data_IF_372230293709
#
_entry.id   IF_372230293709
#
_cell.length_a   1.000
_cell.length_b   1.000
_cell.length_c   1.000
_cell.angle_alpha   90.00
_cell.angle_beta   90.00
_cell.angle_gamma   90.00
#
_symmetry.space_group_name_H-M   'P 1'
#
loop_
_entity.id
_entity.type
_entity.pdbx_description
1 polymer ?
#
# COMPACT_ATOMS: atom_id res chain seq x y z
N UNK A 1 -3.67 17.22 3.31
CA UNK A 1 -3.19 17.84 4.29
C UNK A 1 -1.27 18.20 3.91
N UNK A 2 -1.18 18.96 4.84
CA UNK A 2 0.18 19.96 4.60
C UNK A 2 1.21 19.49 5.45
N UNK A 3 1.79 18.79 5.22
CA UNK A 3 2.92 17.44 6.07
C UNK A 3 4.44 18.03 5.42
N UNK A 4 4.76 19.23 4.52
CA UNK A 4 6.19 19.45 4.43
C UNK A 4 7.02 19.83 4.90
N UNK A 5 6.81 20.47 6.45
CA UNK A 5 7.31 20.83 7.52
C UNK A 5 7.75 19.60 8.45
N UNK A 6 6.83 18.30 8.68
CA UNK A 6 7.32 17.00 9.04
C UNK A 6 8.37 16.35 8.65
N UNK A 7 8.23 16.72 7.55
CA UNK A 7 9.15 15.79 6.18
C UNK A 7 10.58 16.39 5.74
N UNK A 8 11.73 15.98 5.63
CA UNK A 8 12.35 16.89 4.89
C UNK A 8 12.96 16.48 3.64
N UNK A 9 12.68 17.12 2.83
CA UNK A 9 12.66 15.78 1.05
C UNK A 9 13.75 15.60 0.92
N UNK A 10 14.71 15.88 1.80
CA UNK A 10 16.45 14.96 1.93
C UNK A 10 16.24 13.81 2.84
N UNK A 11 15.60 13.35 3.70
CA UNK A 11 15.14 12.19 4.50
C UNK A 11 14.59 11.08 3.22
N UNK A 12 15.14 9.88 3.98
CA UNK A 12 14.69 8.91 3.41
C UNK A 12 13.12 8.31 3.81
N UNK A 13 12.18 8.36 3.00
CA UNK A 13 10.91 7.65 3.18
C UNK A 13 10.61 6.27 2.65
N UNK A 14 10.52 5.12 3.52
CA UNK A 14 9.59 4.18 2.94
C UNK A 14 8.41 3.90 2.67
N UNK A 15 7.83 3.08 2.37
CA UNK A 15 6.74 2.99 1.92
C UNK A 15 6.25 1.33 3.02
N UNK A 16 4.67 1.55 3.38
CA UNK A 16 4.73 0.83 4.79
C UNK A 16 3.92 -0.65 4.08
N UNK A 17 3.84 -0.75 3.19
CA UNK A 17 3.24 -1.72 2.45
C UNK A 17 3.78 -3.35 2.34
N UNK A 18 5.02 -3.04 2.64
CA UNK A 18 6.26 -3.97 2.95
C UNK A 18 7.09 -3.64 4.04
N UNK A 19 7.56 -4.21 5.19
CA UNK A 19 8.17 -3.90 6.29
C UNK A 19 8.59 -5.13 6.63
N UNK A 20 9.91 -5.34 6.74
CA UNK A 20 10.33 -6.60 8.11
C UNK A 20 10.57 -5.94 9.76
N UNK A 21 9.88 -6.15 10.22
CA UNK A 21 9.67 -6.15 11.71
C UNK A 21 10.76 -6.15 12.50
N UNK A 22 11.33 -5.86 13.16
CA UNK A 22 12.29 -6.59 14.16
C UNK A 22 11.25 -6.54 15.71
N UNK A 23 10.71 -7.62 16.02
CA UNK A 23 9.43 -7.43 17.22
C UNK A 23 10.34 -7.02 18.30
N UNK A 24 10.94 -7.00 18.82
CA UNK A 24 11.60 -6.34 20.13
C UNK A 24 11.99 -5.07 19.81
N UNK A 25 12.21 -4.48 18.94
CA UNK A 25 12.58 -3.14 18.51
C UNK A 25 11.37 -2.50 18.63
N UNK A 26 10.32 -3.20 18.06
CA UNK A 26 9.03 -2.68 17.79
C UNK A 26 8.02 -2.11 19.32
N UNK A 27 8.11 -3.60 19.84
CA UNK A 27 8.18 -2.95 21.40
C UNK A 27 8.79 -1.96 21.90
N UNK A 28 9.86 -1.83 22.27
CA UNK A 28 10.69 -0.34 22.68
C UNK A 28 10.16 0.58 21.96
N UNK A 29 9.84 0.56 20.48
CA UNK A 29 9.36 2.20 19.98
C UNK A 29 7.86 2.52 20.55
N UNK A 30 7.20 2.06 21.52
CA UNK A 30 5.95 2.41 22.10
C UNK A 30 5.14 2.94 20.49
N UNK A 31 4.70 2.34 19.78
CA UNK A 31 4.31 3.07 18.21
C UNK A 31 2.68 3.63 18.83
N UNK A 32 2.24 3.37 19.90
CA UNK A 32 0.64 3.65 20.45
C UNK A 32 1.07 4.58 21.04
N UNK A 33 2.15 4.55 22.12
CA UNK A 33 2.44 5.75 22.77
C UNK A 33 2.47 7.16 21.79
N UNK A 34 3.43 7.05 20.97
CA UNK A 34 3.65 8.18 19.75
C UNK A 34 2.37 8.00 19.11
N UNK A 35 1.68 7.29 18.42
CA UNK A 35 0.18 7.65 18.17
C UNK A 35 -0.27 8.61 18.98
N UNK A 36 -0.46 8.16 20.24
CA UNK A 36 -1.20 9.17 20.77
C UNK A 36 -0.57 10.57 21.33
N UNK A 37 0.45 10.76 21.55
CA UNK A 37 1.47 11.96 20.90
C UNK A 37 1.18 12.72 20.39
N UNK A 38 1.00 12.40 18.74
CA UNK A 38 1.29 12.50 17.21
C UNK A 38 -0.59 13.55 17.16
N UNK A 39 -1.31 12.70 18.37
CA UNK A 39 -2.79 12.99 18.18
C UNK A 39 -3.14 14.46 19.23
N UNK A 40 -2.29 14.28 20.57
CA UNK A 40 -2.36 15.61 21.52
C UNK A 40 -1.81 16.63 20.94
N UNK A 41 -0.48 16.61 20.06
CA UNK A 41 0.55 17.31 19.32
C UNK A 41 -0.58 18.31 18.51
N UNK A 42 -1.38 17.73 17.76
CA UNK A 42 -1.79 18.20 16.51
C UNK A 42 -1.46 17.76 15.40
N UNK A 43 -0.30 17.01 15.31
CA UNK A 43 0.39 16.13 14.24
C UNK A 43 -0.11 15.16 13.27
N UNK A 44 -0.78 14.55 13.89
CA UNK A 44 -1.85 13.17 14.06
C UNK A 44 -3.15 13.89 12.46
N UNK A 45 -3.62 15.27 12.77
CA UNK A 45 -4.16 15.66 11.60
C UNK A 45 -3.86 16.35 10.61
N UNK A 46 -1.93 16.65 10.23
CA UNK A 46 -1.43 16.98 9.27
C UNK A 46 -0.89 15.66 8.69
N UNK A 47 -0.61 14.86 9.36
CA UNK A 47 0.31 13.43 8.33
C UNK A 47 -0.87 12.42 7.55
N UNK A 48 -0.46 11.33 6.76
CA UNK A 48 -1.47 10.50 5.74
C UNK A 48 -1.21 9.56 6.91
N UNK A 49 -2.39 8.70 7.74
CA UNK A 49 -2.08 7.67 7.94
C UNK A 49 -1.31 7.08 8.45
N UNK A 50 -1.76 5.57 8.85
CA UNK A 50 -0.09 4.96 9.10
C UNK A 50 1.19 5.38 8.85
N UNK A 51 1.52 5.41 7.53
CA UNK A 51 2.89 5.23 6.55
C UNK A 51 3.59 6.73 7.27
N UNK A 52 3.19 7.92 7.47
CA UNK A 52 3.32 8.90 8.11
C UNK A 52 4.19 8.81 9.04
N UNK A 53 2.97 7.93 10.08
CA UNK A 53 3.62 7.92 11.33
C UNK A 53 4.38 7.06 11.58
N UNK A 54 4.45 5.97 10.77
CA UNK A 54 5.96 4.77 11.02
C UNK A 54 6.92 5.40 10.41
N UNK A 55 7.18 6.43 9.42
CA UNK A 55 8.43 7.07 9.09
C UNK A 55 8.82 8.25 9.71
N UNK A 56 7.79 8.45 10.94
CA UNK A 56 7.89 9.65 12.03
C UNK A 56 8.89 9.09 13.13
N UNK A 57 8.26 8.10 13.77
CA UNK A 57 8.26 6.96 14.66
C UNK A 57 10.22 6.52 14.32
N UNK A 58 10.14 5.83 13.37
CA UNK A 58 11.42 5.32 12.89
C UNK A 58 11.93 6.05 11.93
N UNK A 59 12.21 7.12 11.93
CA UNK A 59 13.44 8.42 11.41
C UNK A 59 14.93 7.39 11.56
N UNK A 60 14.86 7.75 10.72
CA UNK A 60 17.23 7.00 10.45
C UNK A 60 17.22 6.08 11.27
N UNK A 61 16.47 5.37 11.59
CA UNK A 61 16.09 4.24 12.72
C UNK A 61 15.06 2.91 12.06
N UNK A 62 15.73 2.43 10.22
CA UNK A 62 15.28 1.56 9.78
C UNK A 62 16.44 1.05 8.47
N UNK A 63 16.47 0.52 8.30
CA UNK A 63 17.41 -0.91 6.92
C UNK A 63 16.44 -0.62 5.55
N UNK A 64 16.82 -0.30 4.82
CA UNK A 64 16.66 0.04 3.63
C UNK A 64 16.97 -1.29 2.80
N UNK A 65 15.89 -1.78 2.55
CA UNK A 65 15.85 -3.35 1.59
C UNK A 65 15.83 -2.71 0.00
N UNK A 66 16.40 -3.94 -0.28
CA UNK A 66 16.57 -3.71 -2.25
C UNK A 66 15.23 -3.42 -2.48
N UNK A 67 14.60 -2.45 -3.80
CA UNK A 67 13.72 -2.22 -4.27
C UNK A 67 12.61 -2.91 -4.90
N UNK A 68 13.20 -3.97 -5.07
CA UNK A 68 12.56 -5.35 -5.79
C UNK A 68 11.50 -6.01 -4.50
N UNK A 69 11.82 -5.93 -3.48
CA UNK A 69 10.95 -6.43 -1.95
C UNK A 69 9.93 -5.59 -2.39
N UNK A 70 9.60 -4.50 -2.87
CA UNK A 70 8.37 -3.45 -2.46
C UNK A 70 8.36 -2.33 -3.73
N UNK A 71 8.24 -3.33 -5.15
CA UNK A 71 7.89 -2.59 -6.57
C UNK A 71 6.57 -2.10 -6.24
N UNK A 72 6.23 -0.68 -5.95
CA UNK A 72 5.25 0.12 -5.93
C UNK A 72 4.84 0.66 -7.42
N UNK A 73 3.75 0.60 -7.74
CA UNK A 73 3.09 1.05 -8.84
C UNK A 73 3.54 0.59 -9.97
N UNK A 74 2.76 -1.19 -10.41
CA UNK A 74 3.12 -2.00 -10.53
C UNK A 74 2.62 -1.28 -12.25
N UNK A 75 3.84 -0.67 -12.82
CA UNK A 75 3.43 -0.10 -14.36
C UNK A 75 4.44 -1.10 -15.40
N UNK A 76 4.22 -0.93 -16.66
CA UNK A 76 4.57 -1.85 -17.66
C UNK A 76 6.38 -1.86 -17.89
N UNK A 77 7.03 -0.68 -17.19
CA UNK A 77 8.26 -0.17 -16.88
C UNK A 77 9.11 -1.51 -16.14
N UNK A 78 8.44 -2.17 -15.02
CA UNK A 78 8.56 -2.91 -14.80
C UNK A 78 8.73 -4.86 -14.63
N UNK A 79 7.59 -4.51 -16.18
CA UNK A 79 7.96 -6.00 -16.62
C UNK A 79 9.45 -6.59 -17.41
N UNK A 80 10.53 -5.57 -17.27
CA UNK A 80 11.39 -6.15 -17.57
C UNK A 80 12.56 -6.02 -16.44
N UNK A 81 12.32 -6.05 -14.91
CA UNK A 81 13.03 -5.60 -13.89
C UNK A 81 12.78 -6.91 -12.95
N UNK A 82 12.53 -8.04 -13.26
CA UNK A 82 12.47 -9.22 -11.88
C UNK A 82 11.95 -9.01 -10.38
N UNK A 83 10.85 -8.22 -10.36
CA UNK A 83 10.41 -8.06 -9.30
C UNK A 83 9.97 -8.91 -8.37
N UNK A 84 10.47 -9.16 -7.01
CA UNK A 84 10.34 -10.32 -6.06
C UNK A 84 8.80 -10.25 -5.40
N UNK A 85 8.43 -8.68 -5.07
CA UNK A 85 7.11 -8.91 -4.70
C UNK A 85 6.51 -7.41 -5.33
N UNK A 86 5.68 -7.27 -6.02
CA UNK A 86 4.75 -6.25 -6.30
C UNK A 86 3.52 -5.41 -6.12
N UNK A 87 3.59 -4.22 -5.61
CA UNK A 87 2.30 -3.66 -4.86
C UNK A 87 1.63 -2.93 -6.05
N UNK A 88 0.58 -3.15 -5.96
CA UNK A 88 -0.03 -2.21 -6.59
C UNK A 88 -1.10 -1.34 -5.92
N UNK A 89 -0.25 -0.26 -5.91
CA UNK A 89 -0.63 1.07 -4.97
C UNK A 89 -1.32 2.36 -5.49
N UNK A 90 -1.24 2.10 -7.04
CA UNK A 90 -1.96 2.48 -8.00
C UNK A 90 -3.62 2.81 -8.36
N UNK A 91 -4.56 3.09 -9.04
CA UNK A 91 -5.80 3.70 -8.90
C UNK A 91 -6.08 2.69 -10.20
N UNK A 92 -5.25 1.99 -10.66
CA UNK A 92 -5.50 0.58 -11.53
C UNK A 92 -5.50 -0.69 -10.61
N UNK A 93 -5.74 -1.58 -11.01
CA UNK A 93 -5.94 -2.77 -10.35
C UNK A 93 -5.94 -3.87 -11.14
N UNK A 94 -4.81 -4.84 -10.88
CA UNK A 94 -5.23 -6.00 -11.79
C UNK A 94 -6.20 -7.15 -11.97
N UNK A 95 -7.19 -6.92 -10.89
CA UNK A 95 -8.36 -7.72 -10.71
C UNK A 95 -9.36 -7.12 -11.44
N UNK A 96 -8.91 -6.05 -11.93
CA UNK A 96 -10.29 -5.14 -13.18
C UNK A 96 -10.47 -6.47 -14.14
N UNK A 97 -11.89 -6.67 -14.32
CA UNK A 97 -12.23 -7.42 -15.82
C UNK A 97 -11.45 -7.04 -16.75
N UNK A 98 -11.30 -5.96 -17.20
CA UNK A 98 -10.63 -5.90 -18.90
C UNK A 98 -8.87 -5.63 -18.38
N UNK A 99 -8.06 -5.63 -17.33
CA UNK A 99 -7.28 -5.26 -16.86
C UNK A 99 -6.08 -6.09 -17.84
N UNK A 100 -6.50 -7.47 -17.65
CA UNK A 100 -5.72 -7.98 -18.72
C UNK A 100 -5.30 -7.94 -20.00
N UNK A 101 -7.50 -7.72 -20.60
CA UNK A 101 -7.24 -7.40 -22.28
C UNK A 101 -6.01 -6.29 -22.31
N UNK A 102 -6.78 -4.82 -21.84
CA UNK A 102 -6.56 -3.55 -21.84
C UNK A 102 -4.93 -3.19 -21.30
N UNK A 103 -4.14 -4.71 -20.89
CA UNK A 103 -2.89 -4.64 -20.07
C UNK A 103 -2.77 -2.93 -19.17
N UNK A 104 -3.89 -3.02 -17.81
CA UNK A 104 -3.71 -2.22 -17.83
C UNK A 104 -2.81 -1.64 -16.56
N UNK A 105 -1.89 -2.22 -16.06
CA UNK A 105 -0.99 -2.28 -15.07
C UNK A 105 0.40 -3.90 -15.33
N UNK A 106 1.38 -4.08 -15.13
CA UNK A 106 2.18 -4.87 -15.27
C UNK A 106 1.49 -6.02 -14.51
N UNK A 107 2.02 -7.19 -14.75
CA UNK A 107 1.86 -8.34 -14.80
C UNK A 107 0.02 -8.66 -14.62
N UNK A 108 -0.66 -7.76 -14.93
CA UNK A 108 -1.89 -8.36 -14.93
C UNK A 108 -2.33 -9.61 -15.21
N UNK A 109 -1.94 -10.01 -16.63
CA UNK A 109 -2.40 -11.80 -16.84
C UNK A 109 -1.73 -12.78 -15.95
N UNK A 110 -0.71 -12.42 -15.50
CA UNK A 110 0.37 -13.14 -14.10
C UNK A 110 -0.90 -13.31 -13.53
N UNK A 111 -1.26 -12.13 -12.43
CA UNK A 111 -2.47 -11.92 -11.64
C UNK A 111 -3.55 -13.11 -11.98
N UNK A 112 -4.35 -12.34 -12.97
CA UNK A 112 -5.49 -13.36 -13.45
C UNK A 112 -5.11 -15.00 -13.40
N UNK A 113 -3.86 -15.37 -14.00
CA UNK A 113 -3.03 -16.40 -13.76
C UNK A 113 -3.03 -16.97 -12.61
N UNK A 114 -2.44 -16.71 -11.69
CA UNK A 114 -2.54 -16.98 -10.32
C UNK A 114 -3.32 -16.98 -9.38
N UNK A 115 -4.45 -16.18 -9.62
CA UNK A 115 -6.02 -16.68 -8.79
C UNK A 115 -6.57 -17.00 -9.40
N UNK A 116 -6.30 -17.90 -10.58
CA UNK A 116 -7.51 -18.93 -11.25
C UNK A 116 -8.65 -17.94 -12.06
N UNK A 117 -9.61 -18.77 -12.98
CA UNK A 117 -10.82 -18.08 -13.17
C UNK A 117 -11.34 -18.42 -12.57
N UNK A 118 -11.74 -19.02 -11.79
CA UNK A 118 -13.07 -19.13 -10.67
C UNK A 118 -12.66 -18.32 -9.40
N UNK A 119 -11.65 -17.86 -8.83
CA UNK A 119 -11.12 -16.74 -8.03
C UNK A 119 -11.62 -15.67 -8.07
N UNK A 120 -10.85 -15.39 -9.74
CA UNK A 120 -11.19 -14.40 -10.08
C UNK A 120 -12.58 -13.49 -10.68
N UNK A 121 -13.55 -14.65 -10.92
CA UNK A 121 -15.04 -14.67 -11.58
C UNK A 121 -15.59 -14.12 -10.10
N UNK A 122 -15.31 -14.87 -8.92
CA UNK A 122 -16.12 -14.88 -7.77
C UNK A 122 -15.38 -13.80 -7.02
N UNK A 123 -14.52 -13.25 -6.70
CA UNK A 123 -13.88 -12.06 -6.82
C UNK A 123 -14.70 -10.47 -7.61
N UNK A 124 -14.74 -10.87 -8.73
CA UNK A 124 -15.29 -9.81 -8.92
C UNK A 124 -16.54 -9.78 -8.72
N UNK A 125 -17.46 -10.92 -8.74
CA UNK A 125 -18.87 -11.11 -8.68
C UNK A 125 -19.28 -9.89 -7.20
N UNK A 126 -18.18 -10.83 -6.13
CA UNK A 126 -18.34 -10.42 -4.77
C UNK A 126 -18.24 -8.25 -4.81
N UNK A 127 -16.81 -7.79 -5.66
CA UNK A 127 -16.75 -6.62 -6.21
C UNK A 127 -18.02 -5.82 -6.41
N UNK A 128 -18.68 -6.61 -7.73
CA UNK A 128 -19.70 -5.86 -8.20
C UNK A 128 -21.11 -6.06 -7.31
N UNK A 129 -21.44 -6.99 -6.50
CA UNK A 129 -22.53 -7.08 -5.72
C UNK A 129 -22.35 -5.87 -4.50
N UNK A 130 -21.29 -5.58 -4.06
CA UNK A 130 -21.14 -4.75 -3.28
C UNK A 130 -21.25 -2.91 -3.75
N UNK A 131 -20.47 -2.94 -5.15
CA UNK A 131 -20.80 -2.12 -5.87
C UNK A 131 -22.18 -1.67 -5.77
N UNK A 132 -23.13 -2.47 -6.48
CA UNK A 132 -24.55 -2.09 -6.48
C UNK A 132 -25.36 -2.00 -5.11
N UNK A 133 -24.78 -2.93 -3.65
CA UNK A 133 -24.99 -2.28 -2.66
C UNK A 133 -24.86 -0.77 -2.23
N UNK A 134 -23.74 -0.28 -2.06
CA UNK A 134 -23.10 0.67 -2.14
C UNK A 134 -24.10 1.77 -3.19
N UNK A 135 -24.08 1.45 -3.95
CA UNK A 135 -24.83 2.70 -5.06
C UNK A 135 -26.39 2.97 -4.83
N UNK A 136 -26.98 1.82 -4.61
CA UNK A 136 -28.12 1.51 -3.83
C UNK A 136 -28.42 1.71 -2.45
N UNK A 137 -27.31 2.23 -1.89
CA UNK A 137 -27.56 2.77 -0.48
C UNK A 137 -28.11 1.11 0.59
N UNK A 138 -28.31 0.00 0.05
CA UNK A 138 -28.78 -0.74 0.34
C UNK A 138 -27.76 -1.62 1.35
N UNK A 139 -26.52 -1.46 1.66
CA UNK A 139 -25.29 -1.50 2.51
C UNK A 139 -25.30 -0.73 3.88
N UNK A 140 -25.89 -1.60 5.04
CA UNK A 140 -25.77 -0.76 6.29
C UNK A 140 -24.59 -1.83 6.56
#
# INVERSE_FOLDING_TARGET
KQNRDIFDPADYYFNAGMVLIDIAKWREADVIGRMEEAYSTGVMQRIYYDQDLLNLVFKGKWLKLPWRWNVIDARHAHDGVDPAILHYTAERKPWGLLAGMFQSVAFARFYRHVMTNELFYRFARHRWKRWWLKKLRLGR
#
